data_IF_287516624502
#
_entry.id   IF_287516624502
#
_cell.length_a   1.000
_cell.length_b   1.000
_cell.length_c   1.000
_cell.angle_alpha   90.00
_cell.angle_beta   90.00
_cell.angle_gamma   90.00
#
_symmetry.space_group_name_H-M   'P 1'
#
loop_
_entity.id
_entity.type
_entity.pdbx_description
1 polymer ?
#
# COMPACT_ATOMS: atom_id res chain seq x y z
N UNK A 1 -93.87 -37.98 57.48
CA UNK A 1 -92.63 -39.94 56.84
C UNK A 1 -91.79 -39.17 56.08
N UNK A 2 -90.47 -39.51 56.35
CA UNK A 2 -89.90 -40.35 56.59
C UNK A 2 -89.60 -41.11 55.05
N UNK A 3 -88.04 -40.71 55.07
CA UNK A 3 -86.89 -41.89 55.35
C UNK A 3 -86.49 -42.83 53.86
N UNK A 4 -85.60 -43.17 53.25
CA UNK A 4 -84.00 -42.76 53.28
C UNK A 4 -83.43 -42.81 52.12
N UNK A 5 -81.85 -42.82 51.66
CA UNK A 5 -81.05 -43.12 51.12
C UNK A 5 -81.30 -43.73 49.33
N UNK A 6 -80.11 -43.59 48.71
CA UNK A 6 -79.07 -43.75 48.73
C UNK A 6 -78.52 -43.04 47.53
N UNK A 7 -76.76 -42.77 47.70
CA UNK A 7 -75.83 -42.89 46.61
C UNK A 7 -75.23 -42.68 45.26
N UNK A 8 -74.99 -42.29 44.51
CA UNK A 8 -74.31 -42.67 43.22
C UNK A 8 -73.48 -41.68 42.60
N UNK A 9 -72.09 -41.89 42.44
CA UNK A 9 -71.50 -40.65 41.98
C UNK A 9 -70.81 -40.97 40.83
N UNK A 10 -70.93 -39.63 40.04
CA UNK A 10 -70.32 -39.34 38.63
C UNK A 10 -69.77 -38.63 38.88
N UNK A 11 -67.99 -38.72 38.32
CA UNK A 11 -67.14 -37.99 37.93
C UNK A 11 -67.29 -37.07 36.48
N UNK A 12 -67.24 -36.09 36.21
CA UNK A 12 -67.37 -35.74 34.82
C UNK A 12 -66.44 -34.08 34.95
N UNK A 13 -65.14 -34.81 33.99
CA UNK A 13 -64.13 -34.26 33.81
C UNK A 13 -64.37 -32.62 33.10
N UNK A 14 -63.96 -31.50 33.87
CA UNK A 14 -63.94 -30.49 32.54
C UNK A 14 -62.18 -30.65 31.44
N UNK A 15 -63.01 -29.96 30.42
CA UNK A 15 -61.59 -30.02 29.44
C UNK A 15 -61.68 -28.62 29.49
N UNK A 16 -60.15 -28.52 29.87
CA UNK A 16 -59.25 -27.00 30.03
C UNK A 16 -58.97 -26.48 28.43
N UNK A 17 -58.83 -26.22 27.68
CA UNK A 17 -58.04 -25.92 26.23
C UNK A 17 -56.67 -24.95 26.44
N UNK A 18 -55.64 -26.16 26.64
CA UNK A 18 -54.09 -25.68 27.16
C UNK A 18 -53.98 -24.75 25.02
N UNK A 19 -53.93 -23.59 25.17
CA UNK A 19 -53.39 -22.77 23.92
C UNK A 19 -51.78 -23.30 24.09
N UNK A 20 -51.79 -23.93 23.16
CA UNK A 20 -50.17 -24.01 22.90
C UNK A 20 -49.48 -22.31 22.31
N UNK A 21 -49.25 -22.26 23.56
CA UNK A 21 -47.61 -21.15 22.55
C UNK A 21 -47.03 -21.98 21.94
N UNK A 22 -46.97 -20.53 20.91
CA UNK A 22 -45.79 -21.33 19.91
C UNK A 22 -44.18 -21.18 20.40
N UNK A 23 -42.82 -21.70 20.27
CA UNK A 23 -41.80 -21.61 20.96
C UNK A 23 -41.23 -20.02 20.57
N UNK A 24 -41.07 -18.86 21.18
CA UNK A 24 -40.52 -17.93 20.93
C UNK A 24 -39.10 -18.41 20.79
N UNK A 25 -39.14 -17.80 19.42
CA UNK A 25 -37.57 -18.52 18.56
C UNK A 25 -36.33 -17.20 19.55
N UNK A 26 -36.22 -17.20 20.60
CA UNK A 26 -35.32 -16.55 21.34
C UNK A 26 -34.03 -15.91 19.86
N UNK A 27 -34.13 -15.20 19.39
CA UNK A 27 -32.40 -14.94 18.81
C UNK A 27 -31.48 -15.82 18.97
N UNK A 28 -31.15 -16.68 18.21
CA UNK A 28 -29.61 -16.83 18.64
C UNK A 28 -28.61 -16.06 18.95
N UNK A 29 -28.20 -15.37 20.06
CA UNK A 29 -27.07 -14.20 20.10
C UNK A 29 -25.94 -14.69 19.32
N UNK A 30 -25.95 -13.30 18.35
CA UNK A 30 -25.13 -13.46 16.96
C UNK A 30 -23.65 -14.00 17.62
N UNK A 31 -23.01 -15.24 17.78
CA UNK A 31 -21.59 -15.34 17.63
C UNK A 31 -20.93 -14.45 17.32
N UNK A 32 -20.10 -13.96 18.16
CA UNK A 32 -18.82 -12.57 17.47
C UNK A 32 -18.10 -12.54 16.46
N UNK A 33 -18.26 -13.75 15.87
CA UNK A 33 -17.40 -13.93 14.75
C UNK A 33 -16.60 -12.39 13.84
N UNK A 34 -16.07 -12.26 12.88
CA UNK A 34 -15.25 -11.20 12.21
C UNK A 34 -16.39 -10.90 11.26
N UNK A 35 -18.25 -10.76 11.55
CA UNK A 35 -18.75 -10.00 10.50
C UNK A 35 -18.67 -8.64 10.01
N UNK A 36 -18.43 -8.49 9.04
CA UNK A 36 -18.44 -7.30 8.16
C UNK A 36 -19.79 -6.94 7.28
N UNK A 37 -20.32 -6.68 7.76
CA UNK A 37 -22.02 -6.47 7.31
C UNK A 37 -22.51 -5.05 7.74
N UNK A 38 -23.09 -4.42 6.77
CA UNK A 38 -23.66 -3.03 6.79
C UNK A 38 -23.41 -1.76 6.17
N UNK A 39 -23.68 -0.68 6.54
CA UNK A 39 -23.01 0.58 6.07
C UNK A 39 -21.99 0.76 7.29
N UNK A 40 -20.78 1.44 6.80
CA UNK A 40 -19.63 1.83 7.57
C UNK A 40 -19.11 3.24 6.93
N UNK A 41 -19.07 4.37 8.11
CA UNK A 41 -18.28 5.20 7.56
C UNK A 41 -16.55 4.84 8.17
N UNK A 42 -15.75 5.28 7.03
CA UNK A 42 -14.17 5.21 8.00
C UNK A 42 -13.79 6.45 7.56
N UNK A 43 -13.17 6.73 8.79
CA UNK A 43 -12.73 7.28 9.59
C UNK A 43 -10.97 7.48 9.24
N UNK A 44 -9.85 8.38 8.86
CA UNK A 44 -8.74 8.64 8.25
C UNK A 44 -8.32 9.83 8.87
N UNK A 45 -7.05 9.56 9.94
CA UNK A 45 -6.32 10.13 10.55
C UNK A 45 -5.04 10.75 9.50
N UNK A 46 -5.53 11.56 8.92
CA UNK A 46 -4.45 12.28 8.03
C UNK A 46 -3.75 12.96 9.03
N UNK A 47 -4.02 13.69 10.25
CA UNK A 47 -2.52 13.84 10.39
C UNK A 47 -1.83 13.25 11.72
N UNK A 48 -1.92 11.81 11.24
CA UNK A 48 -1.15 10.71 11.93
C UNK A 48 -0.60 9.89 10.68
N UNK A 49 -1.03 10.21 9.23
CA UNK A 49 -0.37 9.22 8.41
C UNK A 49 1.59 9.72 8.56
N UNK A 50 2.10 8.51 8.16
CA UNK A 50 3.32 8.47 7.17
C UNK A 50 3.64 8.25 6.24
N UNK A 51 4.74 8.87 5.67
CA UNK A 51 5.52 8.75 4.19
C UNK A 51 6.78 7.51 4.35
N UNK A 52 6.89 6.22 4.22
CA UNK A 52 7.79 5.52 4.16
C UNK A 52 8.18 4.95 5.94
N UNK A 53 7.31 5.42 6.85
CA UNK A 53 7.16 5.73 8.20
C UNK A 53 7.61 6.66 8.89
N UNK A 54 8.29 8.16 8.15
CA UNK A 54 8.31 9.27 8.63
C UNK A 54 7.09 9.55 8.70
N UNK A 55 6.77 10.62 9.91
CA UNK A 55 5.22 11.64 9.96
C UNK A 55 5.46 12.16 8.79
N UNK A 56 4.14 12.48 7.93
CA UNK A 56 3.57 12.99 6.63
C UNK A 56 2.07 13.74 6.60
N UNK A 57 1.83 14.35 7.83
CA UNK A 57 0.30 14.87 7.94
C UNK A 57 -0.16 15.33 6.68
N UNK A 58 -1.45 14.64 6.84
CA UNK A 58 -2.16 15.60 5.45
C UNK A 58 -3.23 16.61 6.22
N UNK A 59 -3.17 17.40 5.55
CA UNK A 59 -4.44 18.26 6.19
C UNK A 59 -5.69 18.25 5.86
N UNK A 60 -5.82 17.24 4.77
CA UNK A 60 -7.31 16.46 4.71
C UNK A 60 -7.77 15.79 5.63
N UNK A 61 -8.88 16.18 5.90
CA UNK A 61 -9.80 15.17 6.92
C UNK A 61 -10.69 14.40 6.11
N UNK A 62 -10.17 13.10 5.62
CA UNK A 62 -10.93 12.74 4.51
C UNK A 62 -11.84 11.45 5.47
N UNK A 63 -12.93 11.31 5.09
CA UNK A 63 -13.66 10.34 5.53
C UNK A 63 -14.75 9.53 3.98
N UNK A 64 -14.84 8.17 4.06
CA UNK A 64 -15.02 7.56 2.85
C UNK A 64 -16.49 6.44 3.58
N UNK A 65 -17.97 6.28 2.58
CA UNK A 65 -18.41 5.72 2.64
C UNK A 65 -18.58 3.88 2.13
N UNK A 66 -18.93 2.79 3.15
CA UNK A 66 -18.91 1.56 2.60
C UNK A 66 -19.89 0.72 2.59
N UNK A 67 -20.28 0.04 2.21
CA UNK A 67 -21.41 -1.28 2.09
C UNK A 67 -20.54 -2.55 2.33
N UNK A 68 -20.31 -3.21 3.32
CA UNK A 68 -20.25 -4.47 3.45
C UNK A 68 -20.97 -5.44 3.14
N UNK A 69 -20.89 -6.77 2.92
CA UNK A 69 -21.20 -8.29 2.99
C UNK A 69 -20.26 -9.11 3.22
N UNK A 70 -20.29 -9.86 4.30
CA UNK A 70 -18.99 -10.78 4.64
C UNK A 70 -19.96 -12.67 4.28
N UNK A 71 -19.08 -13.46 4.06
CA UNK A 71 -19.54 -15.11 4.28
C UNK A 71 -18.24 -15.12 5.06
N UNK A 72 -18.64 -16.28 6.30
CA UNK A 72 -17.70 -17.45 6.63
C UNK A 72 -17.85 -19.07 6.21
N UNK A 73 -16.72 -19.58 5.85
CA UNK A 73 -16.62 -21.17 5.68
C UNK A 73 -15.76 -21.37 6.80
N UNK A 74 -15.74 -22.56 6.82
CA UNK A 74 -15.03 -23.29 7.62
C UNK A 74 -13.56 -23.28 7.33
N UNK A 75 -13.09 -22.74 6.27
CA UNK A 75 -11.40 -22.50 5.49
C UNK A 75 -11.47 -21.11 6.01
N UNK A 76 -12.06 -20.31 6.64
CA UNK A 76 -12.51 -18.70 6.33
C UNK A 76 -13.11 -17.73 6.39
N UNK A 77 -13.27 -16.27 6.50
CA UNK A 77 -14.03 -15.60 6.44
C UNK A 77 -13.64 -14.43 5.09
N UNK A 78 -14.17 -14.21 4.54
CA UNK A 78 -14.42 -13.20 3.16
C UNK A 78 -15.41 -12.27 3.11
N UNK A 79 -15.37 -10.72 2.64
CA UNK A 79 -16.27 -9.80 2.20
C UNK A 79 -15.60 -9.29 1.25
N UNK A 80 -16.82 -8.57 0.79
CA UNK A 80 -17.06 -7.51 -0.64
C UNK A 80 -17.75 -5.73 0.25
N UNK A 81 -16.75 -4.95 -0.26
CA UNK A 81 -17.38 -3.57 -0.16
C UNK A 81 -17.81 -3.39 -1.70
N UNK A 82 -18.75 -2.14 -1.32
CA UNK A 82 -19.02 -1.49 -2.47
C UNK A 82 -18.66 0.55 -1.72
N UNK A 83 -18.43 1.11 -2.41
CA UNK A 83 -18.00 2.35 -2.17
C UNK A 83 -19.74 3.04 -2.28
N UNK A 84 -20.05 3.42 -1.09
CA UNK A 84 -21.17 4.87 -1.51
C UNK A 84 -20.69 6.27 -1.57
N UNK A 85 -21.84 6.91 -2.25
CA UNK A 85 -21.14 8.28 -2.09
C UNK A 85 -21.28 8.95 -0.82
N UNK A 86 -20.00 9.75 -1.23
CA UNK A 86 -19.80 10.97 0.52
C UNK A 86 -20.57 11.59 0.42
N UNK A 87 -21.94 12.12 0.00
CA UNK A 87 -22.76 13.33 0.22
C UNK A 87 -23.81 12.92 0.68
N UNK A 88 -24.25 11.85 -0.27
CA UNK A 88 -25.45 10.87 0.13
C UNK A 88 -25.18 9.41 0.31
N UNK A 89 -24.79 9.15 1.66
CA UNK A 89 -24.19 7.26 1.43
C UNK A 89 -25.58 6.61 1.68
N UNK A 90 -26.74 6.52 1.03
CA UNK A 90 -27.47 5.77 0.64
C UNK A 90 -27.47 5.26 -0.74
N UNK A 91 -27.02 6.01 -1.69
CA UNK A 91 -26.41 5.10 -3.11
C UNK A 91 -25.22 4.58 -3.13
N UNK A 92 -24.77 4.52 -4.51
CA UNK A 92 -23.49 3.84 -5.16
C UNK A 92 -22.92 4.76 -5.25
N UNK A 93 -21.07 5.17 -5.57
CA UNK A 93 -20.24 5.97 -5.76
C UNK A 93 -20.10 5.35 -7.23
N UNK A 94 -19.88 6.84 -8.02
CA UNK A 94 -20.33 6.95 -9.59
C UNK A 94 -18.57 7.28 -9.82
N UNK A 95 -17.77 7.10 -10.18
CA UNK A 95 -17.65 5.20 -10.89
C UNK A 95 -17.85 4.50 -9.27
N UNK A 96 -18.37 2.85 -9.79
CA UNK A 96 -18.49 1.92 -8.73
C UNK A 96 -17.27 1.66 -8.51
N UNK A 97 -16.57 1.97 -7.03
CA UNK A 97 -15.73 1.52 -6.23
C UNK A 97 -15.64 0.12 -5.67
N UNK A 98 -15.02 -0.77 -6.04
CA UNK A 98 -15.45 -2.54 -4.51
C UNK A 98 -14.15 -2.53 -4.28
N UNK A 99 -14.22 -3.59 -3.17
CA UNK A 99 -13.23 -4.25 -2.42
C UNK A 99 -13.65 -5.43 -2.20
N UNK A 100 -12.42 -6.09 -2.19
CA UNK A 100 -12.64 -7.70 -1.43
C UNK A 100 -11.63 -7.96 -0.22
N UNK A 101 -12.20 -8.49 0.74
CA UNK A 101 -11.65 -8.44 2.21
C UNK A 101 -10.82 -10.01 1.99
N UNK A 102 -10.33 -10.46 2.83
CA UNK A 102 -10.01 -11.64 4.03
C UNK A 102 -9.90 -11.52 5.25
N UNK A 103 -10.52 -12.67 5.77
CA UNK A 103 -10.09 -12.33 7.59
C UNK A 103 -8.80 -13.11 7.94
N UNK A 104 -7.67 -12.74 8.54
CA UNK A 104 -6.41 -13.53 8.52
C UNK A 104 -6.03 -12.60 9.73
N UNK A 105 -5.81 -13.79 10.80
CA UNK A 105 -5.14 -13.32 12.18
C UNK A 105 -5.54 -12.34 12.91
N UNK A 106 -6.50 -12.54 12.95
CA UNK A 106 -7.35 -11.60 13.49
C UNK A 106 -7.70 -10.14 12.94
N UNK A 107 -7.15 -10.23 11.59
CA UNK A 107 -7.78 -8.97 10.89
C UNK A 107 -8.47 -9.48 9.17
N UNK A 108 -9.09 -8.02 8.71
CA UNK A 108 -9.40 -8.14 7.56
C UNK A 108 -8.92 -7.16 6.94
N UNK A 109 -7.77 -8.10 6.02
CA UNK A 109 -7.21 -7.63 4.92
C UNK A 109 -8.03 -7.38 3.32
N UNK A 110 -7.22 -5.86 3.06
CA UNK A 110 -8.49 -5.87 1.35
C UNK A 110 -6.79 -6.37 0.39
N UNK A 111 -7.76 -6.80 -0.51
CA UNK A 111 -6.82 -7.21 -2.23
C UNK A 111 -6.58 -5.74 -2.61
N UNK A 112 -5.01 -5.63 -2.44
CA UNK A 112 -4.85 -4.04 -2.98
C UNK A 112 -5.64 -3.66 -4.46
N UNK A 113 -5.89 -2.47 -4.72
CA UNK A 113 -7.03 -2.36 -5.89
C UNK A 113 -6.07 -0.87 -6.09
N UNK A 114 -6.01 -1.06 -7.62
CA UNK A 114 -5.11 0.04 -8.28
C UNK A 114 -6.03 1.36 -8.79
N UNK A 115 -5.54 2.51 -8.37
CA UNK A 115 -6.23 4.06 -8.80
C UNK A 115 -4.74 4.96 -9.39
N UNK A 116 -5.59 5.80 -9.81
CA UNK A 116 -5.06 6.87 -10.30
C UNK A 116 -5.08 7.68 -9.49
N UNK A 117 -3.94 8.69 -9.00
CA UNK A 117 -3.95 10.15 -8.48
C UNK A 117 -2.81 11.20 -9.38
N UNK A 118 -3.69 12.01 -9.26
CA UNK A 118 -3.24 13.67 -10.50
C UNK A 118 -2.40 13.94 -10.00
N UNK A 119 -1.46 14.39 -10.17
CA UNK A 119 -0.04 15.15 -9.93
C UNK A 119 0.48 16.16 -10.76
N UNK A 120 0.38 16.96 -10.35
CA UNK A 120 1.14 18.41 -11.02
C UNK A 120 2.36 18.65 -11.77
N UNK A 121 3.20 17.56 -11.50
CA UNK A 121 4.25 17.46 -12.24
C UNK A 121 4.82 16.15 -12.17
N UNK A 122 5.19 15.74 -13.04
CA UNK A 122 5.89 14.53 -13.51
C UNK A 122 6.82 14.50 -15.05
N UNK A 123 7.29 13.72 -15.17
CA UNK A 123 8.62 13.40 -16.18
C UNK A 123 7.82 12.88 -17.48
N UNK A 124 7.12 13.58 -18.35
CA UNK A 124 6.74 13.32 -19.38
C UNK A 124 7.78 12.33 -20.42
N UNK A 125 7.05 11.42 -21.50
CA UNK A 125 8.37 10.72 -21.96
C UNK A 125 8.76 11.14 -23.15
N UNK A 126 8.81 12.85 -23.08
CA UNK A 126 9.67 13.69 -24.03
C UNK A 126 10.85 14.12 -23.44
N UNK A 127 10.95 13.48 -22.11
CA UNK A 127 11.92 14.60 -20.83
C UNK A 127 11.28 15.69 -20.16
N UNK A 128 9.78 16.38 -20.43
CA UNK A 128 9.21 17.30 -19.97
C UNK A 128 8.57 17.13 -18.65
N UNK A 129 8.75 18.48 -17.98
CA UNK A 129 8.04 18.32 -16.60
C UNK A 129 6.48 18.78 -17.44
N UNK A 130 5.71 17.84 -16.70
CA UNK A 130 3.82 18.31 -17.29
C UNK A 130 2.87 17.68 -16.13
N UNK A 131 1.57 17.88 -16.08
CA UNK A 131 0.82 17.28 -15.28
C UNK A 131 0.47 15.88 -16.12
N UNK A 132 0.54 14.81 -14.66
CA UNK A 132 0.22 13.42 -15.03
C UNK A 132 -0.65 12.69 -13.70
N UNK A 133 -0.05 11.59 -13.73
CA UNK A 133 -1.35 10.82 -12.52
C UNK A 133 0.13 9.51 -12.51
N UNK A 134 0.07 9.39 -11.36
CA UNK A 134 1.25 8.02 -10.97
C UNK A 134 -0.39 7.12 -10.73
N UNK A 135 0.12 5.83 -10.08
CA UNK A 135 -0.35 4.91 -9.95
C UNK A 135 -0.37 4.24 -8.67
N UNK A 136 -1.15 4.32 -7.97
CA UNK A 136 -1.12 4.13 -6.11
C UNK A 136 -1.90 2.49 -6.23
N UNK A 137 -1.42 1.46 -5.30
CA UNK A 137 -2.31 0.49 -4.43
C UNK A 137 -2.84 0.61 -3.21
N UNK A 138 -3.93 0.53 -2.84
CA UNK A 138 -4.51 0.67 -2.09
C UNK A 138 -5.03 -0.43 -0.90
N UNK A 139 -4.43 -0.97 -0.34
CA UNK A 139 -5.56 -2.15 0.90
C UNK A 139 -5.68 -1.61 2.28
N UNK A 140 -6.27 -2.34 3.02
CA UNK A 140 -6.78 -2.02 4.63
C UNK A 140 -6.35 -3.47 5.43
N UNK A 141 -5.78 -3.05 6.31
CA UNK A 141 -5.79 -4.17 7.09
C UNK A 141 -6.49 -3.84 8.56
N UNK A 142 -7.55 -4.05 8.72
CA UNK A 142 -8.78 -3.63 9.92
C UNK A 142 -9.27 -4.77 10.73
N UNK A 143 -8.66 -4.53 12.08
CA UNK A 143 -9.36 -5.55 13.40
C UNK A 143 -10.18 -5.40 14.02
N UNK A 144 -11.31 -5.87 14.46
CA UNK A 144 -12.41 -5.76 14.75
C UNK A 144 -12.57 -5.38 16.46
N UNK A 145 -13.00 -4.58 17.10
CA UNK A 145 -12.86 -4.32 18.38
C UNK A 145 -14.07 -4.56 19.01
N UNK A 146 -13.63 -4.74 20.62
CA UNK A 146 -14.91 -5.32 21.84
C UNK A 146 -15.89 -4.16 21.54
N UNK A 147 -16.06 -2.78 21.15
CA UNK A 147 -17.29 -1.59 20.83
C UNK A 147 -17.82 -1.81 19.54
N UNK A 148 -17.32 -2.77 19.18
CA UNK A 148 -18.72 -3.20 17.66
C UNK A 148 -17.66 -2.04 16.33
N UNK A 149 -16.55 -1.23 16.38
CA UNK A 149 -16.07 -0.85 15.50
C UNK A 149 -14.92 -1.96 14.64
N UNK A 150 -13.95 -1.40 13.79
CA UNK A 150 -12.64 -2.03 13.26
C UNK A 150 -11.90 -0.70 13.31
N UNK A 151 -10.46 -0.70 13.82
CA UNK A 151 -9.41 0.01 13.68
C UNK A 151 -7.99 -0.38 13.04
N UNK A 152 -7.63 0.54 12.16
CA UNK A 152 -6.48 -0.24 11.61
C UNK A 152 -5.90 0.82 10.62
N UNK A 153 -5.13 0.15 9.63
CA UNK A 153 -4.17 1.05 8.50
C UNK A 153 -4.68 0.97 7.38
N UNK A 154 -4.86 2.45 6.34
CA UNK A 154 -4.55 2.11 4.99
C UNK A 154 -3.56 2.42 4.52
N UNK A 155 -3.29 1.70 3.83
CA UNK A 155 -2.12 1.48 3.03
C UNK A 155 -1.51 1.67 1.92
N UNK A 156 -1.11 2.97 1.01
CA UNK A 156 -1.11 3.13 -0.41
C UNK A 156 0.20 3.45 -0.81
N UNK A 157 0.82 2.52 -1.98
CA UNK A 157 2.16 1.85 -2.07
C UNK A 157 1.99 2.87 -3.93
N UNK A 158 3.13 3.18 -3.72
CA UNK A 158 2.68 4.19 -5.68
C UNK A 158 3.45 3.00 -6.12
N UNK A 159 2.95 2.39 -7.29
CA UNK A 159 3.44 1.29 -8.15
C UNK A 159 4.06 1.48 -9.65
N UNK A 160 3.70 2.98 -10.11
CA UNK A 160 4.30 3.82 -11.20
C UNK A 160 5.39 5.05 -11.21
N UNK A 161 6.61 5.36 -12.02
CA UNK A 161 7.80 6.51 -11.64
C UNK A 161 7.56 7.78 -12.14
N UNK A 162 6.13 8.19 -12.90
CA UNK A 162 5.87 9.26 -13.67
C UNK A 162 6.37 10.19 -13.36
N UNK A 163 5.38 10.89 -11.56
CA UNK A 163 5.79 11.67 -10.94
C UNK A 163 6.55 11.35 -9.80
N UNK A 164 7.57 10.20 -9.95
CA UNK A 164 9.22 10.21 -8.61
C UNK A 164 8.41 9.96 -7.71
N UNK A 165 7.71 9.21 -7.28
CA UNK A 165 6.77 8.67 -5.91
C UNK A 165 7.62 7.35 -6.04
N UNK A 166 7.71 6.14 -6.87
CA UNK A 166 7.62 4.69 -6.83
C UNK A 166 8.23 4.21 -5.73
N UNK A 167 7.98 3.78 -5.19
CA UNK A 167 8.20 2.65 -3.87
C UNK A 167 7.96 2.92 -2.77
N UNK A 168 7.19 4.30 -2.31
CA UNK A 168 6.54 5.28 -1.43
C UNK A 168 5.12 4.84 -0.70
N UNK A 169 5.48 4.67 0.01
CA UNK A 169 4.64 3.70 1.01
C UNK A 169 3.67 4.90 1.92
N UNK A 170 2.44 5.45 2.00
CA UNK A 170 1.49 6.27 2.70
C UNK A 170 1.10 4.91 3.44
N UNK A 171 0.97 5.59 4.78
CA UNK A 171 -0.17 4.63 5.67
C UNK A 171 -0.81 5.62 7.01
N UNK A 172 -1.98 5.65 6.57
CA UNK A 172 -2.75 6.53 7.23
C UNK A 172 -3.77 5.32 8.27
N UNK A 173 -3.60 5.88 9.70
CA UNK A 173 -4.78 4.81 10.41
C UNK A 173 -6.13 5.11 10.51
N UNK A 174 -6.92 4.26 10.43
CA UNK A 174 -8.34 4.48 10.24
C UNK A 174 -9.47 3.87 11.06
N UNK A 175 -10.63 4.43 11.58
CA UNK A 175 -11.24 3.93 12.72
C UNK A 175 -12.62 3.72 11.15
N UNK A 176 -13.31 2.66 10.76
CA UNK A 176 -14.10 2.44 10.42
C UNK A 176 -15.81 2.33 11.47
N UNK A 177 -16.70 2.62 11.34
CA UNK A 177 -17.91 2.69 12.45
C UNK A 177 -19.13 2.57 12.04
N UNK A 178 -19.57 0.99 12.22
CA UNK A 178 -21.00 0.62 11.64
C UNK A 178 -22.37 1.83 11.36
N UNK A 179 -22.54 2.14 10.74
CA UNK A 179 -23.63 3.31 10.59
C UNK A 179 -25.37 2.91 10.43
N UNK A 180 -25.34 1.24 9.41
CA UNK A 180 -26.62 1.40 9.27
C UNK A 180 -26.16 -0.28 9.09
N UNK A 181 -27.53 -0.78 8.42
CA UNK A 181 -27.54 -1.75 6.72
C UNK A 181 -27.26 -1.35 6.11
N UNK A 182 -26.83 -2.03 4.88
CA UNK A 182 -26.76 -1.89 3.61
C UNK A 182 -28.04 -1.06 2.96
N UNK A 183 -27.42 -0.11 2.44
CA UNK A 183 -28.82 0.69 1.39
C UNK A 183 -29.80 0.07 0.70
N UNK A 184 -30.74 -0.19 0.45
CA UNK A 184 -31.81 -1.02 0.06
C UNK A 184 -31.48 -0.83 -1.87
N UNK A 185 -30.60 0.24 -2.70
CA UNK A 185 -30.70 0.77 -3.78
C UNK A 185 -29.28 0.44 -4.16
N UNK A 186 -28.22 -0.38 -3.29
CA UNK A 186 -26.74 -0.88 -3.45
C UNK A 186 -26.93 -1.72 -3.21
N UNK A 187 -26.36 -2.23 -4.69
CA UNK A 187 -25.44 -3.71 -5.11
C UNK A 187 -24.57 -3.69 -3.98
N UNK A 188 -24.15 -4.48 -3.12
CA UNK A 188 -23.06 -5.58 -3.16
C UNK A 188 -22.69 -6.75 -3.53
N UNK A 189 -21.73 -7.20 -3.83
CA UNK A 189 -21.20 -8.58 -4.11
C UNK A 189 -21.70 -9.44 -3.28
N UNK A 190 -21.49 -10.66 -3.92
CA UNK A 190 -21.92 -12.44 -3.21
C UNK A 190 -20.44 -12.60 -2.87
N UNK A 191 -20.15 -12.35 -1.30
CA UNK A 191 -18.61 -12.81 -0.85
C UNK A 191 -18.52 -14.41 -0.89
N UNK A 192 -19.79 -15.16 -1.25
CA UNK A 192 -19.59 -16.64 -1.49
C UNK A 192 -19.24 -16.55 -2.66
N UNK A 193 -19.12 -15.98 -3.85
CA UNK A 193 -18.42 -15.87 -5.10
C UNK A 193 -17.04 -15.84 -5.51
N UNK A 194 -16.43 -15.25 -4.00
CA UNK A 194 -15.15 -15.35 -4.24
C UNK A 194 -14.37 -16.81 -3.92
N UNK A 195 -14.18 -17.42 -5.23
CA UNK A 195 -13.23 -18.31 -5.45
C UNK A 195 -12.27 -18.29 -5.18
N UNK A 196 -11.26 -18.46 -3.68
CA UNK A 196 -9.96 -18.24 -3.98
C UNK A 196 -10.01 -18.25 -2.07
N UNK A 197 -9.16 -19.28 -1.51
CA UNK A 197 -8.52 -19.05 -0.52
C UNK A 197 -7.71 -17.74 -0.34
N UNK A 198 -7.29 -16.82 0.35
CA UNK A 198 -7.00 -15.68 0.20
C UNK A 198 -5.13 -16.57 -0.12
N UNK A 199 -4.71 -15.92 -1.08
CA UNK A 199 -3.67 -15.95 -1.66
C UNK A 199 -3.10 -14.69 -0.10
N UNK A 200 -2.60 -15.64 0.58
CA UNK A 200 -1.01 -15.04 1.28
C UNK A 200 -0.53 -14.95 0.49
N UNK A 201 -0.15 -13.86 -0.87
CA UNK A 201 0.23 -13.76 -2.14
C UNK A 201 1.75 -14.34 -2.29
N UNK A 202 1.28 -16.02 -2.29
CA UNK A 202 2.38 -16.97 -2.49
C UNK A 202 3.17 -16.93 -3.34
N UNK A 203 4.51 -16.05 -2.78
CA UNK A 203 5.43 -15.31 -3.36
C UNK A 203 6.27 -15.76 -4.71
N UNK A 204 5.98 -15.30 -5.74
CA UNK A 204 6.02 -16.28 -7.34
C UNK A 204 7.46 -16.23 -7.21
N UNK A 205 7.58 -17.94 -6.99
CA UNK A 205 8.09 -18.66 -6.56
C UNK A 205 9.47 -17.90 -6.38
N UNK A 206 10.33 -17.51 -5.01
CA UNK A 206 11.33 -16.70 -5.02
C UNK A 206 12.60 -17.42 -5.78
N UNK A 207 12.60 -16.63 -7.06
CA UNK A 207 13.89 -16.94 -7.89
C UNK A 207 15.54 -17.11 -7.30
N UNK A 208 16.46 -17.88 -7.70
CA UNK A 208 17.91 -17.53 -7.53
C UNK A 208 17.76 -16.40 -7.90
N UNK A 209 18.59 -15.36 -7.12
CA UNK A 209 19.05 -13.90 -7.88
C UNK A 209 19.84 -13.01 -7.37
N UNK A 210 20.14 -11.75 -8.06
CA UNK A 210 21.07 -10.84 -6.96
C UNK A 210 19.68 -10.64 -5.94
N UNK A 211 20.64 -9.89 -4.88
CA UNK A 211 19.96 -10.00 -3.43
C UNK A 211 20.56 -8.38 -3.19
N UNK A 212 19.32 -7.32 -3.01
CA UNK A 212 19.79 -6.08 -2.28
C UNK A 212 18.79 -5.84 -1.15
N UNK A 213 19.34 -6.40 -0.18
CA UNK A 213 18.45 -6.40 1.04
C UNK A 213 18.89 -6.24 2.25
N UNK A 214 18.81 -5.60 2.94
CA UNK A 214 19.02 -4.49 4.72
C UNK A 214 19.25 -2.97 4.53
N UNK A 215 20.32 -2.77 5.09
CA UNK A 215 20.98 -1.16 5.29
C UNK A 215 21.85 -1.23 4.45
N UNK A 216 21.98 -0.09 3.87
CA UNK A 216 23.39 0.38 3.41
C UNK A 216 23.63 1.67 3.35
N UNK A 217 24.69 1.63 3.34
CA UNK A 217 25.60 3.26 3.27
C UNK A 217 25.75 3.74 1.95
N UNK A 218 25.80 4.66 1.13
CA UNK A 218 26.19 5.12 -0.03
C UNK A 218 26.96 5.99 0.01
N UNK A 219 27.66 5.94 -0.75
CA UNK A 219 28.74 7.19 -1.03
C UNK A 219 28.94 7.57 -2.19
N UNK A 220 28.82 8.77 -2.32
CA UNK A 220 29.13 9.64 -3.50
C UNK A 220 30.44 10.71 -3.92
N UNK A 221 31.28 10.03 -4.67
CA UNK A 221 32.19 10.53 -4.51
C UNK A 221 32.39 11.27 -6.32
N UNK A 222 31.77 13.13 -5.03
CA UNK A 222 32.00 14.21 -5.25
C UNK A 222 33.24 14.70 -6.47
N UNK A 223 33.86 14.15 -5.92
CA UNK A 223 35.76 14.82 -6.70
C UNK A 223 35.79 14.01 -7.88
N UNK A 224 34.84 13.17 -8.17
CA UNK A 224 34.89 12.18 -9.87
C UNK A 224 34.02 12.59 -10.27
N UNK A 225 33.15 13.03 -10.06
CA UNK A 225 31.71 14.17 -10.77
C UNK A 225 32.39 14.81 -11.84
N UNK A 226 31.37 14.24 -13.32
CA UNK A 226 31.62 14.42 -14.78
C UNK A 226 30.04 15.78 -14.94
N UNK A 227 30.35 16.63 -15.45
CA UNK A 227 29.24 17.43 -16.43
C UNK A 227 29.77 17.35 -17.18
N UNK A 228 28.72 16.58 -18.01
CA UNK A 228 28.67 16.37 -19.91
C UNK A 228 29.64 15.79 -20.45
N UNK A 229 30.28 14.86 -19.28
CA UNK A 229 32.18 13.99 -19.11
C UNK A 229 33.03 14.95 -19.27
N UNK A 230 32.96 16.24 -18.82
CA UNK A 230 33.93 16.73 -18.13
C UNK A 230 34.14 17.20 -16.74
N UNK A 231 35.61 16.89 -15.89
CA UNK A 231 34.92 16.54 -14.95
C UNK A 231 35.22 18.39 -14.30
N UNK A 232 34.11 18.21 -13.01
CA UNK A 232 33.77 19.64 -12.09
C UNK A 232 34.48 20.12 -11.32
N UNK A 233 34.76 21.04 -11.20
CA UNK A 233 35.61 21.85 -10.53
C UNK A 233 35.05 22.36 -8.61
N UNK A 234 34.43 21.37 -8.37
CA UNK A 234 34.15 21.14 -7.17
C UNK A 234 35.29 21.25 -5.86
N UNK A 235 34.64 21.69 -4.57
CA UNK A 235 35.68 21.75 -3.31
C UNK A 235 35.67 19.77 -2.68
N UNK A 236 36.97 19.70 -2.93
CA UNK A 236 37.01 18.38 -2.46
C UNK A 236 37.27 18.28 -1.27
N UNK A 237 36.81 19.41 -0.37
CA UNK A 237 36.88 19.39 1.14
C UNK A 237 35.28 18.80 1.38
N UNK A 238 34.35 19.45 0.72
CA UNK A 238 33.15 18.82 0.90
C UNK A 238 32.82 17.93 0.29
N UNK A 239 33.47 17.07 -0.83
CA UNK A 239 33.35 16.00 -2.25
C UNK A 239 33.21 14.49 -1.57
N UNK A 240 32.58 14.48 -0.15
CA UNK A 240 32.12 12.91 0.07
C UNK A 240 30.94 13.25 0.41
N UNK A 241 29.77 13.18 0.31
CA UNK A 241 28.56 12.84 1.11
C UNK A 241 28.20 11.63 1.17
N UNK A 242 27.71 11.05 2.25
CA UNK A 242 26.78 9.86 2.34
C UNK A 242 25.32 10.02 2.60
N UNK A 243 24.48 8.98 1.70
CA UNK A 243 22.87 8.84 2.74
C UNK A 243 22.76 7.30 2.77
N UNK A 244 22.11 6.90 3.60
CA UNK A 244 21.47 5.90 4.33
C UNK A 244 20.16 5.60 3.75
N UNK A 245 20.45 4.04 3.18
CA UNK A 245 19.22 3.62 2.45
C UNK A 245 18.33 2.02 2.73
N UNK A 246 17.34 1.74 3.32
CA UNK A 246 17.52 0.44 3.57
C UNK A 246 16.41 -0.29 2.29
N UNK A 247 17.30 -1.51 2.03
CA UNK A 247 16.35 -2.47 0.70
C UNK A 247 15.63 -3.78 0.79
N UNK A 248 14.58 -3.82 0.29
CA UNK A 248 14.13 -5.17 0.18
C UNK A 248 14.33 -5.92 -1.40
N UNK A 249 14.40 -6.99 -1.65
CA UNK A 249 14.28 -7.44 -2.92
C UNK A 249 13.58 -8.03 -3.22
N UNK A 250 13.01 -8.66 -4.30
CA UNK A 250 12.66 -9.90 -4.92
C UNK A 250 12.63 -10.52 -6.08
N UNK A 251 12.97 -11.60 -6.40
CA UNK A 251 13.45 -12.16 -7.75
C UNK A 251 12.49 -13.35 -8.06
N UNK A 252 11.76 -13.10 -9.59
CA UNK A 252 11.01 -14.06 -9.82
C UNK A 252 11.00 -14.62 -11.13
N UNK A 253 10.15 -15.31 -12.27
CA UNK A 253 11.30 -15.35 -13.24
C UNK A 253 10.74 -14.59 -14.32
N UNK A 254 10.12 -13.38 -14.18
CA UNK A 254 10.47 -12.44 -14.74
C UNK A 254 11.97 -11.05 -14.64
N UNK A 255 12.51 -11.60 -13.71
CA UNK A 255 13.89 -10.86 -13.48
C UNK A 255 13.58 -10.31 -11.93
N UNK A 256 14.49 -9.50 -11.54
CA UNK A 256 14.40 -9.10 -10.03
C UNK A 256 13.85 -7.63 -9.57
N UNK A 257 13.48 -7.02 -8.28
CA UNK A 257 13.19 -5.62 -8.33
C UNK A 257 13.40 -5.55 -6.84
N UNK A 258 14.07 -3.99 -6.50
CA UNK A 258 14.10 -3.94 -4.95
C UNK A 258 13.59 -2.47 -5.00
N UNK A 259 12.48 -2.62 -3.51
CA UNK A 259 12.10 -1.13 -3.06
C UNK A 259 12.91 -0.64 -2.05
N UNK A 260 13.40 0.72 -1.78
CA UNK A 260 14.39 1.69 -1.30
C UNK A 260 13.83 2.16 -0.63
N UNK A 261 13.96 2.57 1.19
CA UNK A 261 13.57 3.84 1.74
C UNK A 261 14.58 4.49 2.03
N UNK A 262 14.82 5.71 1.78
CA UNK A 262 15.65 6.65 2.57
C UNK A 262 15.64 6.79 4.32
N UNK A 263 16.72 6.64 4.25
CA UNK A 263 16.95 6.62 6.37
C UNK A 263 17.48 7.61 6.48
N UNK A 264 16.96 8.49 7.97
CA UNK A 264 17.46 9.55 8.13
C UNK A 264 18.95 9.76 8.61
N UNK A 265 19.87 10.75 8.22
CA UNK A 265 21.58 11.19 7.93
C UNK A 265 21.86 10.84 9.45
N UNK A 266 21.23 10.95 10.44
CA UNK A 266 22.14 11.11 11.91
C UNK A 266 21.53 9.91 13.01
N UNK A 267 19.69 9.19 12.20
CA UNK A 267 19.25 7.99 12.94
C UNK A 267 19.12 6.83 11.86
N UNK A 268 20.00 6.70 11.30
CA UNK A 268 19.37 5.02 10.51
C UNK A 268 18.32 4.33 10.88
N UNK A 269 17.62 4.25 12.17
CA UNK A 269 16.35 3.32 12.38
C UNK A 269 15.28 4.07 11.95
N UNK A 270 15.37 5.72 11.25
CA UNK A 270 14.21 5.87 11.01
C UNK A 270 14.23 6.39 9.38
N UNK A 271 13.27 6.60 8.96
CA UNK A 271 13.23 7.17 7.57
C UNK A 271 13.04 8.60 7.59
N UNK A 272 13.55 8.82 5.98
CA UNK A 272 13.30 10.49 5.70
C UNK A 272 12.54 10.47 4.57
N UNK A 273 11.53 9.63 4.00
CA UNK A 273 10.62 9.96 3.52
C UNK A 273 10.95 9.54 1.95
N UNK A 274 12.01 9.73 1.74
CA UNK A 274 12.81 9.10 0.14
C UNK A 274 12.58 7.89 -0.15
N UNK A 275 11.72 7.33 -1.09
CA UNK A 275 11.75 6.22 -1.95
C UNK A 275 12.49 5.67 -3.14
N UNK A 276 12.60 4.31 -3.71
CA UNK A 276 13.28 4.00 -4.93
C UNK A 276 13.04 2.79 -5.45
N UNK A 277 13.02 2.77 -6.55
CA UNK A 277 12.81 1.03 -6.86
C UNK A 277 13.51 0.85 -8.14
N UNK A 278 14.59 -0.09 -7.87
CA UNK A 278 15.16 -0.38 -8.98
C UNK A 278 15.39 -2.00 -9.43
N UNK A 279 15.60 -2.36 -10.59
CA UNK A 279 15.45 -3.40 -11.11
C UNK A 279 16.43 -3.83 -11.52
N UNK A 280 16.82 -5.07 -11.66
CA UNK A 280 18.03 -5.77 -12.56
C UNK A 280 17.96 -6.51 -13.54
N UNK A 281 18.89 -5.63 -14.31
CA UNK A 281 19.09 -5.72 -15.66
C UNK A 281 20.46 -5.93 -15.92
N UNK A 282 21.20 -6.65 -17.09
CA UNK A 282 22.62 -6.93 -17.97
C UNK A 282 23.62 -6.81 -16.71
N UNK A 283 23.35 -7.27 -15.39
CA UNK A 283 24.49 -7.36 -14.33
C UNK A 283 24.03 -5.98 -13.80
N UNK A 284 23.03 -5.23 -13.42
CA UNK A 284 23.13 -4.19 -12.44
C UNK A 284 22.03 -3.75 -12.08
N UNK A 285 21.96 -3.43 -10.99
CA UNK A 285 20.65 -2.89 -9.99
C UNK A 285 20.30 -1.54 -11.00
N UNK A 286 19.12 -1.00 -11.82
CA UNK A 286 19.15 0.40 -12.39
C UNK A 286 17.74 0.51 -11.87
N UNK A 287 17.73 2.73 -11.71
CA UNK A 287 16.08 2.80 -11.78
C UNK A 287 15.92 3.26 -13.06
N UNK A 288 14.62 3.84 -13.04
CA UNK A 288 13.77 4.51 -14.48
C UNK A 288 14.12 6.36 -14.18
N UNK A 289 14.77 7.23 -14.76
CA UNK A 289 15.34 8.12 -14.46
C UNK A 289 13.71 8.77 -14.10
N UNK A 290 13.79 9.69 -12.63
CA UNK A 290 12.68 10.03 -12.31
C UNK A 290 12.67 11.86 -11.79
N UNK A 291 11.61 12.15 -11.37
CA UNK A 291 11.35 13.57 -11.34
C UNK A 291 12.27 13.74 -9.63
N UNK A 292 13.32 14.08 -9.81
CA UNK A 292 14.02 14.48 -8.18
C UNK A 292 13.10 15.62 -7.48
N UNK A 293 13.17 15.58 -6.45
CA UNK A 293 12.97 17.10 -5.63
C UNK A 293 13.71 18.62 -6.62
N UNK A 294 13.19 19.74 -6.48
CA UNK A 294 13.75 20.66 -6.78
C UNK A 294 14.61 21.09 -5.78
N UNK A 295 15.61 21.44 -6.25
CA UNK A 295 17.07 21.57 -5.73
C UNK A 295 16.79 23.32 -5.51
N UNK A 296 17.98 24.00 -4.92
CA UNK A 296 18.09 24.96 -4.57
C UNK A 296 19.41 25.70 -4.92
N UNK A 297 19.43 26.46 -6.13
CA UNK A 297 20.61 26.88 -6.87
C UNK A 297 20.47 28.83 -6.88
N UNK A 298 21.54 29.24 -7.24
CA UNK A 298 21.79 30.67 -7.48
C UNK A 298 21.23 31.07 -8.61
N UNK A 299 20.45 31.68 -9.31
CA UNK A 299 20.08 32.11 -10.38
C UNK A 299 20.35 33.70 -10.16
N UNK A 300 19.95 33.84 -10.92
CA UNK A 300 20.42 35.49 -11.50
C UNK A 300 20.17 36.81 -10.77
N UNK A 301 18.63 36.39 -10.04
CA UNK A 301 17.71 37.40 -9.04
C UNK A 301 17.89 36.77 -7.47
N UNK A 302 18.25 35.66 -7.15
CA UNK A 302 18.30 35.41 -5.91
C UNK A 302 18.17 34.07 -6.18
N UNK A 303 18.10 33.30 -5.11
CA UNK A 303 17.77 31.82 -5.35
C UNK A 303 16.58 31.30 -5.71
N UNK A 304 17.03 30.11 -6.60
CA UNK A 304 15.90 29.90 -7.56
C UNK A 304 15.94 28.54 -6.74
N UNK A 305 15.14 27.57 -7.99
CA UNK A 305 15.35 25.98 -8.39
C UNK A 305 15.01 25.47 -9.58
N UNK A 306 16.08 24.70 -10.15
CA UNK A 306 16.14 23.85 -11.30
C UNK A 306 14.88 22.93 -10.93
N UNK A 307 14.83 21.74 -11.52
CA UNK A 307 14.18 20.29 -11.95
C UNK A 307 15.20 19.48 -12.56
N UNK A 308 15.68 18.92 -11.79
CA UNK A 308 16.38 18.01 -12.36
C UNK A 308 15.72 16.61 -12.58
N UNK A 309 16.27 15.02 -13.50
CA UNK A 309 15.53 13.79 -12.98
C UNK A 309 16.88 13.22 -12.82
N UNK A 310 16.54 12.35 -11.92
CA UNK A 310 17.85 11.50 -10.88
C UNK A 310 17.40 9.85 -11.89
N UNK A 311 18.78 8.90 -11.74
CA UNK A 311 18.86 8.02 -11.88
C UNK A 311 20.17 7.02 -11.06
N UNK A 312 20.29 5.98 -10.99
CA UNK A 312 21.01 5.19 -9.90
C UNK A 312 21.20 3.75 -11.93
N UNK A 313 22.50 3.49 -11.53
CA UNK A 313 23.58 2.41 -12.22
C UNK A 313 23.79 1.83 -11.17
N UNK A 314 24.00 0.47 -10.60
CA UNK A 314 24.57 -0.10 -9.51
C UNK A 314 25.49 -1.91 -9.64
N UNK A 315 26.47 -1.87 -10.59
CA UNK A 315 26.61 -3.25 -10.64
C UNK A 315 27.09 -3.89 -9.23
N UNK A 316 27.00 -4.95 -8.99
CA UNK A 316 27.20 -5.59 -7.85
C UNK A 316 28.68 -6.47 -7.70
N UNK A 317 29.37 -5.79 -6.56
CA UNK A 317 30.77 -6.58 -6.27
C UNK A 317 31.30 -7.78 -5.97
N UNK A 318 32.32 -8.78 -6.25
CA UNK A 318 32.40 -9.62 -5.40
C UNK A 318 33.12 -9.56 -3.89
N UNK A 319 33.37 -8.33 -3.62
CA UNK A 319 33.62 -7.73 -2.07
C UNK A 319 32.30 -7.63 -1.18
N UNK A 320 30.79 -7.85 -2.30
CA UNK A 320 29.37 -7.51 -1.44
C UNK A 320 28.95 -5.73 -1.48
N UNK A 321 30.41 -5.17 -1.65
CA UNK A 321 29.68 -3.57 -2.18
C UNK A 321 28.88 -3.67 -3.60
N UNK A 322 28.26 -2.65 -3.90
CA UNK A 322 27.80 -2.00 -5.04
C UNK A 322 28.44 -0.68 -6.06
N UNK A 323 28.67 -0.90 -7.32
CA UNK A 323 29.35 0.37 -7.63
C UNK A 323 28.76 0.90 -8.62
N UNK A 324 28.81 2.27 -9.39
CA UNK A 324 27.99 2.35 -10.30
C UNK A 324 28.10 3.85 -10.20
N UNK A 325 26.99 4.54 -10.66
CA UNK A 325 27.05 6.09 -11.40
C UNK A 325 25.57 6.69 -10.69
N UNK A 326 25.24 7.70 -10.21
CA UNK A 326 24.14 8.36 -10.04
C UNK A 326 24.24 9.45 -11.25
N UNK A 327 22.86 9.44 -12.61
CA UNK A 327 22.94 10.28 -12.85
C UNK A 327 21.89 11.16 -13.09
N UNK A 328 21.99 12.60 -12.68
CA UNK A 328 21.33 13.75 -12.78
C UNK A 328 21.46 14.26 -14.23
N UNK A 329 19.93 14.63 -14.79
CA UNK A 329 19.66 15.60 -16.53
C UNK A 329 18.75 17.14 -15.24
N UNK A 330 19.68 17.82 -15.99
CA UNK A 330 18.96 19.21 -15.70
C UNK A 330 17.70 19.52 -16.42
N UNK A 331 16.18 19.73 -15.93
CA UNK A 331 15.55 19.50 -17.24
C UNK A 331 15.03 21.03 -17.70
N UNK A 332 15.34 22.10 -16.66
CA UNK A 332 14.88 23.61 -16.24
C UNK A 332 16.44 24.36 -16.54
N UNK A 333 15.83 25.82 -16.87
CA UNK A 333 16.88 27.13 -16.94
C UNK A 333 17.14 27.86 -15.79
N UNK A 334 16.68 27.68 -14.83
CA UNK A 334 16.20 28.82 -14.01
C UNK A 334 17.78 29.37 -13.32
N UNK A 335 18.82 28.18 -13.04
CA UNK A 335 20.58 28.08 -12.89
C UNK A 335 20.93 28.14 -14.38
N UNK A 336 20.53 28.35 -15.43
CA UNK A 336 20.93 28.41 -16.46
C UNK A 336 22.13 27.22 -17.20
N UNK A 337 22.03 26.06 -16.34
CA UNK A 337 22.26 24.77 -16.54
C UNK A 337 21.51 24.00 -17.49
N UNK A 338 20.67 23.93 -18.24
CA UNK A 338 19.88 23.37 -18.69
C UNK A 338 20.19 22.12 -19.56
N UNK A 339 19.75 21.00 -19.46
CA UNK A 339 20.33 19.90 -20.29
C UNK A 339 21.87 19.35 -20.06
N UNK A 340 22.34 19.73 -19.35
CA UNK A 340 23.52 19.41 -18.22
C UNK A 340 23.11 17.91 -17.73
N UNK A 341 24.03 17.09 -18.11
CA UNK A 341 24.19 15.33 -17.61
C UNK A 341 25.07 15.77 -16.53
N UNK A 342 24.75 15.26 -15.33
CA UNK A 342 26.30 15.34 -13.98
C UNK A 342 25.91 13.57 -14.00
N UNK A 343 27.23 12.66 -13.89
CA UNK A 343 27.51 11.53 -13.67
C UNK A 343 28.49 11.88 -12.21
N UNK A 344 28.05 10.85 -11.11
CA UNK A 344 28.62 11.03 -10.02
C UNK A 344 29.31 9.93 -9.55
N UNK A 345 29.89 8.96 -9.43
CA UNK A 345 30.35 7.71 -9.35
C UNK A 345 29.83 7.56 -7.54
N UNK A 346 29.43 6.39 -7.40
CA UNK A 346 28.60 5.93 -6.28
C UNK A 346 29.47 4.81 -5.45
N UNK A 347 29.47 4.63 -4.58
CA UNK A 347 29.90 3.43 -3.75
C UNK A 347 28.58 2.67 -2.65
N UNK A 348 27.78 1.77 -2.85
CA UNK A 348 26.98 0.92 -1.79
C UNK A 348 27.56 0.28 -0.74
N UNK A 349 27.64 0.40 0.43
CA UNK A 349 27.96 -0.74 1.09
C UNK A 349 26.93 -1.37 1.90
N UNK A 350 26.59 -2.74 2.11
CA UNK A 350 25.84 -3.06 3.23
C UNK A 350 26.15 -2.99 4.43
N UNK A 351 25.68 -2.06 5.80
CA UNK A 351 26.03 -1.78 6.89
C UNK A 351 25.55 -2.96 8.22
N UNK A 352 24.14 -3.38 7.40
CA UNK A 352 23.35 -4.54 8.39
C UNK A 352 21.99 -4.89 7.51
N UNK A 353 21.13 -5.20 8.67
CA UNK A 353 19.60 -5.56 8.02
C UNK A 353 18.82 -4.25 8.01
N UNK A 354 17.73 -4.55 7.70
CA UNK A 354 16.36 -3.50 7.82
C UNK A 354 15.82 -3.35 8.72
N UNK A 355 15.98 -1.57 9.82
CA UNK A 355 15.40 -1.79 10.91
C UNK A 355 14.07 -1.77 10.85
N UNK A 356 13.05 -2.82 12.51
CA UNK A 356 11.76 -2.77 11.98
C UNK A 356 11.12 -1.76 11.90
N UNK A 357 11.58 -0.61 12.46
CA UNK A 357 10.27 1.08 12.32
C UNK A 357 10.51 1.24 10.66
N UNK A 358 11.08 0.65 9.54
CA UNK A 358 11.39 1.06 8.37
C UNK A 358 10.18 0.42 7.60
N UNK A 359 9.25 1.42 7.23
CA UNK A 359 8.22 1.09 5.95
C UNK A 359 8.63 0.96 4.48
N UNK A 360 8.81 -0.09 3.88
CA UNK A 360 9.11 -0.53 2.60
C UNK A 360 7.95 -1.02 1.99
N UNK A 361 8.05 -0.31 0.58
CA UNK A 361 6.84 -0.52 -0.16
C UNK A 361 7.01 -2.38 -0.45
N UNK A 362 6.24 -3.41 -0.57
CA UNK A 362 6.30 -4.68 -1.20
C UNK A 362 7.00 -4.52 -2.78
N UNK A 363 7.75 -5.16 -3.00
CA UNK A 363 8.53 -5.46 -4.14
C UNK A 363 7.30 -6.39 -4.90
N UNK A 364 6.55 -7.21 -4.39
CA UNK A 364 5.70 -8.07 -5.38
C UNK A 364 4.64 -6.69 -6.34
N UNK A 365 4.46 -5.81 -5.42
CA UNK A 365 3.44 -4.70 -5.95
C UNK A 365 4.02 -4.32 -7.32
N UNK A 366 5.41 -4.23 -8.02
CA UNK A 366 6.10 -3.68 -8.48
C UNK A 366 6.30 -4.47 -9.52
N UNK A 367 7.07 -5.89 -9.26
CA UNK A 367 7.30 -6.92 -10.07
C UNK A 367 6.65 -6.81 -11.03
N UNK A 368 6.69 -7.61 -12.88
CA UNK A 368 6.04 -7.83 -13.71
C UNK A 368 4.89 -8.34 -13.35
N UNK A 369 3.25 -9.27 -13.72
CA UNK A 369 3.29 -10.12 -13.70
C UNK A 369 4.05 -11.16 -14.22
N UNK A 370 4.39 -12.30 -13.42
CA UNK A 370 4.43 -13.81 -14.74
C UNK A 370 4.19 -13.57 -16.19
N UNK A 371 4.99 -13.89 -17.11
CA UNK A 371 4.36 -14.47 -17.92
C UNK A 371 3.81 -15.64 -18.41
N UNK A 372 2.60 -15.48 -19.08
CA UNK A 372 1.52 -16.73 -19.28
C UNK A 372 2.50 -17.84 -19.53
N UNK A 373 2.01 -19.16 -19.19
CA UNK A 373 2.60 -20.14 -19.53
C UNK A 373 2.70 -20.74 -21.11
N UNK A 374 3.89 -20.35 -21.69
CA UNK A 374 4.01 -20.68 -23.02
C UNK A 374 3.37 -22.25 -23.17
N UNK A 375 2.03 -21.92 -24.53
CA UNK A 375 1.45 -23.77 -24.31
C UNK A 375 2.91 -23.83 -25.80
N UNK A 376 3.75 -24.84 -25.56
CA UNK A 376 4.80 -25.63 -26.70
C UNK A 376 3.71 -26.17 -27.20
N UNK A 377 3.67 -26.21 -28.52
CA UNK A 377 2.72 -27.34 -29.58
C UNK A 377 3.73 -28.27 -29.17
N UNK A 378 2.75 -29.45 -28.94
CA UNK A 378 3.03 -31.14 -28.65
C UNK A 378 3.73 -31.39 -30.51
N UNK A 379 4.40 -31.85 -30.41
CA UNK A 379 4.73 -32.43 -32.23
C UNK A 379 4.11 -33.42 -32.44
#
# INVERSE_FOLDING_TARGET
>A
MAVLTVIGWMIGYLIEHRIFAAPTSTPAATAAGPVLVGAYRMDYDGAKRTKNGTLDPSTDTSNAWWAFRSSCKPTGCVATGTKLDDHNPQVAHTPADTDELHFVDGHWQGAPVQGQNQQQRCLGADGKVIAGAETEAFTWSLEPQPDGRLRGVQTETVVTNECGNQGTVYQTPVVATRTGDVPGGVTVADPAAITGVPATSSPAPAAAGPVLDGTYRVDYDWAKQTANGKPTTGDPATAQTSNWWAFRSLCTAAGCVATGSRLADTNHNQANGGARVLRFADGHWQDTPYLHRPEPCRGTSGTVTDTSSLSWSLEPQPDGTLRGVQTETVLTNECGNQGTVYETPVVATRTGDVPPSITLADPALIAAPPAPPTSSPHP
#
